data_IF_738877445708
#
_entry.id   IF_738877445708
#
_cell.length_a   1.000
_cell.length_b   1.000
_cell.length_c   1.000
_cell.angle_alpha   90.00
_cell.angle_beta   90.00
_cell.angle_gamma   90.00
#
_symmetry.space_group_name_H-M   'P 1'
#
loop_
_entity.id
_entity.type
_entity.pdbx_description
1 polymer ?
#
# COMPACT_ATOMS: atom_id res chain seq x y z
N UNK A 1 -31.91 -3.09 -12.02
CA UNK A 1 -30.83 -4.33 -12.02
C UNK A 1 -29.36 -3.56 -11.65
N UNK A 2 -28.50 -4.01 -10.45
CA UNK A 2 -27.04 -3.95 -9.97
C UNK A 2 -26.26 -3.80 -11.18
N UNK A 3 -25.60 -2.44 -11.60
CA UNK A 3 -24.82 -2.32 -12.45
C UNK A 3 -23.70 -2.96 -12.59
N UNK A 4 -23.45 -3.96 -13.41
CA UNK A 4 -22.28 -5.03 -13.84
C UNK A 4 -20.72 -3.97 -13.31
N UNK A 5 -20.85 -2.89 -14.20
CA UNK A 5 -19.95 -2.21 -14.27
C UNK A 5 -19.53 -1.40 -12.94
N UNK A 6 -20.66 -1.04 -12.20
CA UNK A 6 -20.11 -0.47 -10.59
C UNK A 6 -19.90 -1.86 -9.62
N UNK A 7 -20.19 -2.97 -10.08
CA UNK A 7 -20.06 -4.24 -8.90
C UNK A 7 -18.57 -4.22 -9.45
N UNK A 8 -17.83 -4.51 -10.53
CA UNK A 8 -16.38 -4.76 -10.80
C UNK A 8 -15.85 -3.52 -10.62
N UNK A 9 -16.28 -2.60 -10.49
CA UNK A 9 -15.60 -0.95 -9.83
C UNK A 9 -14.83 -1.53 -8.17
N UNK A 10 -16.38 -1.78 -7.88
CA UNK A 10 -16.33 -1.71 -5.81
C UNK A 10 -15.59 -3.04 -5.91
N UNK A 11 -15.48 -4.05 -6.73
CA UNK A 11 -14.56 -5.41 -6.26
C UNK A 11 -12.90 -4.90 -6.84
N UNK A 12 -12.87 -3.99 -8.12
CA UNK A 12 -10.98 -3.66 -8.46
C UNK A 12 -10.48 -3.03 -7.03
N UNK A 13 -11.93 -1.48 -6.78
CA UNK A 13 -11.04 -0.89 -5.14
C UNK A 13 -10.77 -2.03 -4.07
N UNK A 14 -11.64 -2.92 -3.93
CA UNK A 14 -11.30 -4.14 -2.73
C UNK A 14 -9.78 -4.54 -3.30
N UNK A 15 -9.48 -5.18 -4.35
CA UNK A 15 -8.21 -5.95 -4.30
C UNK A 15 -7.18 -4.80 -4.56
N UNK A 16 -7.33 -3.70 -4.84
CA UNK A 16 -6.73 -2.59 -4.73
C UNK A 16 -6.07 -2.04 -3.34
N UNK A 17 -7.29 -2.50 -2.63
CA UNK A 17 -6.86 -2.26 -1.36
C UNK A 17 -6.01 -3.29 -0.17
N UNK A 18 -6.54 -4.80 -0.48
CA UNK A 18 -6.24 -5.61 -0.40
C UNK A 18 -4.12 -5.58 -0.61
N UNK A 19 -3.91 -5.35 -2.04
CA UNK A 19 -2.90 -5.75 -2.57
C UNK A 19 -1.65 -4.38 -1.81
N UNK A 20 -2.21 -3.12 -1.32
CA UNK A 20 -1.72 -2.32 -0.97
C UNK A 20 -1.52 -2.31 0.49
N UNK A 21 -2.30 -3.31 1.40
CA UNK A 21 -1.92 -3.85 2.70
C UNK A 21 -0.88 -4.93 2.88
N UNK A 22 -0.82 -5.34 1.61
CA UNK A 22 0.20 -6.47 1.44
C UNK A 22 1.46 -5.88 1.31
N UNK A 23 1.25 -4.92 0.46
CA UNK A 23 2.74 -4.53 0.03
C UNK A 23 3.48 -3.74 1.24
N UNK A 24 2.75 -2.83 2.34
CA UNK A 24 2.84 -2.35 3.60
C UNK A 24 3.32 -2.98 4.45
N UNK A 25 2.88 -4.32 4.74
CA UNK A 25 3.41 -5.38 5.39
C UNK A 25 5.05 -6.32 4.88
N UNK A 26 5.28 -6.04 3.97
CA UNK A 26 6.42 -6.48 3.09
C UNK A 26 7.38 -5.54 4.18
N UNK A 27 7.99 -4.77 4.72
CA UNK A 27 9.15 -4.01 5.03
C UNK A 27 9.14 -4.18 6.64
N UNK A 28 7.85 -4.70 7.07
CA UNK A 28 7.89 -5.07 8.55
C UNK A 28 8.57 -6.02 9.45
N UNK A 29 8.83 -7.36 8.26
CA UNK A 29 10.03 -8.26 9.04
C UNK A 29 11.61 -7.70 8.63
N UNK A 30 11.67 -6.90 7.24
CA UNK A 30 13.46 -6.49 7.67
C UNK A 30 13.74 -5.18 8.25
N UNK A 31 12.39 -4.35 8.83
CA UNK A 31 12.56 -3.12 9.78
C UNK A 31 12.77 -3.75 11.31
N UNK A 32 11.83 -5.01 11.48
CA UNK A 32 11.84 -5.47 12.94
C UNK A 32 13.40 -6.35 12.74
N UNK A 33 13.57 -6.80 11.81
CA UNK A 33 15.34 -7.55 12.08
C UNK A 33 16.39 -6.53 11.67
N UNK A 34 15.99 -5.37 11.16
CA UNK A 34 17.27 -4.10 11.44
C UNK A 34 17.32 -3.49 12.47
N UNK A 35 16.19 -3.34 13.67
CA UNK A 35 15.97 -2.74 14.64
C UNK A 35 16.33 -3.64 15.84
N UNK A 36 15.90 -4.77 15.78
CA UNK A 36 16.07 -6.04 16.67
C UNK A 36 17.86 -6.15 16.87
N UNK A 37 18.36 -6.86 15.62
CA UNK A 37 19.54 -8.02 15.24
C UNK A 37 20.72 -7.01 14.89
N UNK A 38 20.18 -5.76 14.64
CA UNK A 38 21.48 -4.73 13.31
C UNK A 38 22.18 -3.59 14.82
N UNK A 39 20.99 -3.16 15.50
CA UNK A 39 21.20 -2.50 16.77
C UNK A 39 22.95 -2.61 17.57
N UNK A 40 23.53 -3.60 17.27
CA UNK A 40 24.44 -3.69 17.67
C UNK A 40 25.76 -3.82 16.65
N UNK A 41 25.26 -3.30 15.20
CA UNK A 41 25.86 -3.37 14.53
C UNK A 41 26.57 -1.65 14.33
N UNK A 42 27.49 -1.42 14.91
CA UNK A 42 28.44 0.04 14.69
C UNK A 42 29.10 0.11 13.01
N UNK A 43 29.37 0.76 12.53
CA UNK A 43 30.15 1.06 11.38
C UNK A 43 29.28 1.32 10.16
N UNK A 44 30.25 2.19 8.96
CA UNK A 44 29.66 2.94 7.87
C UNK A 44 28.57 1.72 7.20
N UNK A 45 29.25 0.79 6.85
CA UNK A 45 27.85 -0.65 6.35
C UNK A 45 27.11 -1.11 7.36
N UNK A 46 26.82 -0.90 8.56
CA UNK A 46 25.57 -1.10 8.97
C UNK A 46 24.59 0.00 9.12
N UNK A 47 25.14 1.32 8.54
CA UNK A 47 24.28 2.10 8.38
C UNK A 47 24.07 2.40 7.43
N UNK A 48 24.63 1.89 6.13
CA UNK A 48 24.11 2.13 4.69
C UNK A 48 23.06 1.01 4.71
N UNK A 49 23.19 -0.28 5.32
CA UNK A 49 22.27 -0.88 5.20
C UNK A 49 20.97 -0.30 5.71
N UNK A 50 20.81 -0.24 6.67
CA UNK A 50 19.77 0.32 7.35
C UNK A 50 18.88 1.55 6.56
N UNK A 51 19.86 1.96 5.79
CA UNK A 51 19.41 3.60 5.06
C UNK A 51 18.59 2.65 3.82
N UNK A 52 19.19 1.83 3.44
CA UNK A 52 18.62 1.37 2.11
C UNK A 52 17.10 0.71 2.77
N UNK A 53 17.17 -0.30 3.74
CA UNK A 53 15.82 -0.84 4.31
C UNK A 53 14.83 0.01 4.67
N UNK A 54 15.24 1.40 5.15
CA UNK A 54 14.50 2.48 4.98
C UNK A 54 13.48 2.82 4.02
N UNK A 55 14.72 3.50 3.09
CA UNK A 55 14.23 3.76 1.52
C UNK A 55 13.50 2.80 0.77
N UNK A 56 13.78 1.55 1.53
CA UNK A 56 12.25 0.26 0.95
C UNK A 56 11.12 0.33 0.79
N UNK A 57 11.45 0.64 2.54
CA UNK A 57 10.10 0.90 3.81
C UNK A 57 9.07 2.28 3.05
N UNK A 58 9.81 3.17 2.55
CA UNK A 58 8.82 4.38 2.06
C UNK A 58 8.63 4.17 0.73
N UNK A 59 9.24 3.12 -0.40
CA UNK A 59 8.56 2.99 -1.71
C UNK A 59 7.99 2.28 -1.16
N UNK A 60 7.44 1.22 -0.69
CA UNK A 60 6.74 0.52 -0.43
C UNK A 60 5.20 1.34 0.51
N UNK A 61 5.64 2.44 1.20
CA UNK A 61 4.49 2.83 1.22
C UNK A 61 4.05 3.88 0.30
N UNK A 62 4.68 4.22 -0.39
CA UNK A 62 4.92 5.55 -1.33
C UNK A 62 3.61 4.21 -2.38
N UNK A 63 3.65 3.22 -3.09
CA UNK A 63 3.05 2.29 -3.50
C UNK A 63 1.71 1.99 -3.06
N UNK A 64 1.95 1.93 -1.73
CA UNK A 64 0.71 1.10 -1.08
C UNK A 64 -0.64 2.79 -1.14
N UNK A 65 -0.02 3.31 -0.89
CA UNK A 65 -1.02 4.88 -1.01
C UNK A 65 -1.50 5.62 -2.29
N UNK A 66 -0.64 5.02 -3.39
CA UNK A 66 -1.18 5.40 -4.88
C UNK A 66 -1.87 4.11 -5.29
N UNK A 67 -2.14 2.78 -4.87
CA UNK A 67 -2.89 1.98 -5.15
C UNK A 67 -4.11 2.19 -4.13
N UNK A 68 -4.45 2.90 -2.52
CA UNK A 68 -5.55 3.35 -2.14
C UNK A 68 -5.87 4.26 -2.63
N UNK A 69 -5.13 5.59 -3.47
CA UNK A 69 -5.96 6.40 -4.41
C UNK A 69 -6.46 6.11 -5.29
N UNK A 70 -6.18 4.87 -5.96
CA UNK A 70 -6.40 4.58 -7.26
C UNK A 70 -7.91 3.49 -6.83
N UNK A 71 -8.21 3.17 -5.82
CA UNK A 71 -9.24 2.26 -5.29
C UNK A 71 -10.43 3.35 -4.47
N UNK A 72 -9.77 4.53 -3.84
CA UNK A 72 -10.77 5.44 -3.86
C UNK A 72 -11.49 6.16 -4.93
N UNK A 73 -10.73 6.44 -6.08
CA UNK A 73 -10.98 7.08 -6.92
C UNK A 73 -12.41 6.02 -7.54
N UNK A 74 -12.19 4.92 -7.63
CA UNK A 74 -12.86 3.93 -8.23
C UNK A 74 -14.29 4.20 -7.47
N UNK A 75 -13.97 3.96 -5.72
CA UNK A 75 -15.44 4.09 -5.27
C UNK A 75 -16.13 5.32 -4.95
N UNK A 76 -15.17 6.31 -5.68
CA UNK A 76 -16.04 7.79 -5.78
C UNK A 76 -16.92 7.36 -7.45
N UNK A 77 -16.34 7.18 -8.51
CA UNK A 77 -16.89 6.59 -9.33
C UNK A 77 -17.85 6.18 -9.04
N UNK A 78 -18.05 5.32 -8.91
CA UNK A 78 -19.12 3.99 -8.25
C UNK A 78 -20.50 4.96 -7.57
N UNK A 79 -19.88 5.82 -6.65
CA UNK A 79 -20.87 6.56 -5.74
C UNK A 79 -21.43 7.74 -6.77
N UNK A 80 -20.49 8.26 -7.72
CA UNK A 80 -20.91 9.31 -8.37
C UNK A 80 -22.43 9.09 -9.34
N UNK A 81 -22.20 7.98 -10.03
CA UNK A 81 -22.70 7.14 -11.08
C UNK A 81 -24.13 6.94 -10.57
N UNK A 82 -24.02 6.55 -8.80
CA UNK A 82 -25.63 5.83 -7.85
C UNK A 82 -26.14 7.23 -7.70
N UNK A 83 -25.54 8.41 -8.00
CA UNK A 83 -26.33 9.89 -7.38
C UNK A 83 -26.52 10.33 -8.97
N UNK A 84 -26.05 10.34 -9.93
CA UNK A 84 -26.64 10.41 -11.15
C UNK A 84 -28.23 9.67 -11.79
N UNK A 85 -28.14 8.62 -11.35
CA UNK A 85 -29.09 7.74 -11.62
C UNK A 85 -30.80 7.74 -10.81
N UNK A 86 -30.49 8.53 -9.83
CA UNK A 86 -31.23 8.98 -8.81
C UNK A 86 -31.83 10.58 -9.02
#
# INVERSE_FOLDING_TARGET
MADPELAEQTKRASQLRSLADHIEDLPKATRDFSTQQMKSWAGPHADDVRGDLKSWKTKCENVAEALRDVARSCDQAVKDAKKDKK
#
